data_IF_149652679173
#
_entry.id   IF_149652679173
#
_cell.length_a   1.000
_cell.length_b   1.000
_cell.length_c   1.000
_cell.angle_alpha   90.00
_cell.angle_beta   90.00
_cell.angle_gamma   90.00
#
_symmetry.space_group_name_H-M   'P 1'
#
loop_
_entity.id
_entity.type
_entity.pdbx_description
1 polymer ?
#
# COMPACT_ATOMS: atom_id res chain seq x y z
N UNK A 1 14.60 -30.06 4.25
CA UNK A 1 15.23 -28.53 3.69
C UNK A 1 14.37 -27.15 2.93
N UNK A 2 13.47 -26.81 4.83
CA UNK A 2 12.78 -25.60 4.17
C UNK A 2 13.00 -24.68 5.66
N UNK A 3 14.10 -24.78 6.80
CA UNK A 3 13.86 -24.51 7.57
C UNK A 3 15.15 -23.09 7.88
N UNK A 4 15.99 -23.28 7.03
CA UNK A 4 17.34 -22.51 6.95
C UNK A 4 17.73 -20.98 6.65
N UNK A 5 16.57 -20.71 5.14
CA UNK A 5 16.22 -19.53 4.51
C UNK A 5 15.92 -18.40 5.33
N UNK A 6 15.20 -18.58 6.49
CA UNK A 6 14.36 -17.19 7.43
C UNK A 6 15.30 -16.81 8.29
N UNK A 7 16.25 -17.73 8.32
CA UNK A 7 17.19 -17.25 9.57
C UNK A 7 18.28 -16.14 8.95
N UNK A 8 18.83 -15.92 7.77
CA UNK A 8 19.70 -14.88 7.28
C UNK A 8 19.44 -13.59 7.33
N UNK A 9 17.76 -13.32 6.69
CA UNK A 9 17.23 -11.80 6.64
C UNK A 9 17.24 -11.06 8.23
N UNK A 10 17.01 -11.45 8.96
CA UNK A 10 17.08 -10.97 10.36
C UNK A 10 18.27 -10.43 10.88
N UNK A 11 19.59 -10.64 10.44
CA UNK A 11 20.68 -10.34 11.03
C UNK A 11 21.32 -9.05 10.23
N UNK A 12 20.91 -9.06 9.01
CA UNK A 12 21.41 -7.89 8.06
C UNK A 12 20.54 -6.54 8.14
N UNK A 13 18.88 -6.83 9.04
CA UNK A 13 18.51 -5.43 8.82
C UNK A 13 18.94 -4.72 10.91
N UNK A 14 19.84 -5.52 11.35
CA UNK A 14 19.58 -4.59 12.78
C UNK A 14 21.61 -4.08 12.40
N UNK A 15 22.18 -4.32 11.71
CA UNK A 15 24.00 -3.64 11.22
C UNK A 15 23.62 -2.95 10.87
N UNK A 16 22.66 -2.27 9.82
CA UNK A 16 22.82 -1.12 9.15
C UNK A 16 21.72 0.10 10.01
N UNK A 17 21.70 0.31 11.15
CA UNK A 17 20.67 1.34 11.91
C UNK A 17 21.88 1.65 13.18
N UNK A 18 23.30 1.91 13.04
CA UNK A 18 24.02 2.04 13.49
C UNK A 18 25.69 3.08 13.26
N UNK A 19 25.05 3.26 11.43
CA UNK A 19 26.42 4.27 11.51
C UNK A 19 25.82 4.97 10.71
N UNK A 20 24.85 6.05 10.74
CA UNK A 20 24.46 7.49 9.92
C UNK A 20 23.95 8.57 11.06
N UNK A 21 25.43 8.84 12.12
CA UNK A 21 25.31 9.97 13.21
C UNK A 21 26.64 9.65 13.31
N UNK A 22 28.23 10.14 12.31
CA UNK A 22 29.03 10.42 12.45
C UNK A 22 29.54 10.82 11.42
N UNK A 23 30.16 12.28 11.50
CA UNK A 23 30.77 13.18 10.43
C UNK A 23 30.02 14.13 10.22
N UNK A 24 29.90 15.11 10.57
CA UNK A 24 30.03 16.30 10.02
C UNK A 24 30.74 17.42 10.91
N UNK A 25 30.55 17.32 12.44
CA UNK A 25 31.30 18.33 12.91
C UNK A 25 33.34 17.75 13.89
N UNK A 26 33.40 16.49 13.13
CA UNK A 26 34.36 15.90 13.75
C UNK A 26 35.77 15.98 12.91
N UNK A 27 35.75 16.91 11.80
CA UNK A 27 36.99 16.71 11.04
C UNK A 27 37.36 18.27 10.59
N UNK A 28 37.10 19.09 12.14
CA UNK A 28 37.54 20.19 11.93
C UNK A 28 38.97 20.46 12.98
N UNK A 29 39.20 18.84 13.95
CA UNK A 29 40.06 18.75 14.99
C UNK A 29 41.12 17.80 14.76
N UNK A 30 41.12 17.96 13.33
CA UNK A 30 43.18 17.20 13.83
C UNK A 30 43.58 17.77 12.39
N UNK A 31 44.49 18.52 12.30
CA UNK A 31 45.04 19.45 11.55
C UNK A 31 46.86 18.39 10.51
N UNK A 32 46.12 17.38 9.69
CA UNK A 32 46.68 17.19 8.81
C UNK A 32 45.96 17.37 7.15
N UNK A 33 46.93 18.10 6.87
CA UNK A 33 46.90 18.51 5.53
C UNK A 33 48.08 18.17 4.82
N UNK A 34 47.94 16.39 4.20
CA UNK A 34 49.28 16.51 2.91
C UNK A 34 49.49 17.79 2.17
N UNK A 35 50.71 17.93 2.28
CA UNK A 35 51.23 18.97 1.43
C UNK A 35 51.76 18.56 0.21
N UNK A 36 51.02 19.40 -1.15
CA UNK A 36 51.40 19.45 -2.44
C UNK A 36 50.46 20.16 -2.73
N UNK A 37 50.80 22.02 -2.49
CA UNK A 37 50.99 23.08 -2.84
C UNK A 37 52.05 24.57 -2.56
N UNK A 38 52.94 23.77 -2.87
CA UNK A 38 54.10 25.37 -2.93
C UNK A 38 53.99 26.51 -3.42
N UNK A 39 52.64 26.89 -3.07
CA UNK A 39 52.87 28.33 -4.70
C UNK A 39 53.50 28.90 -4.03
N UNK A 40 53.91 30.10 -3.74
CA UNK A 40 54.56 31.98 -3.63
C UNK A 40 53.08 32.34 -3.80
N UNK A 41 52.45 33.07 -2.27
CA UNK A 41 52.11 34.58 -2.36
C UNK A 41 52.25 35.01 -1.31
N UNK A 42 53.17 36.08 -0.63
CA UNK A 42 53.10 37.16 -0.16
C UNK A 42 52.07 38.05 -0.11
N UNK A 43 51.11 38.69 0.82
CA UNK A 43 50.63 39.76 0.51
C UNK A 43 48.79 39.42 1.32
N UNK A 44 48.70 39.50 2.65
CA UNK A 44 47.52 40.16 2.90
C UNK A 44 46.41 41.45 2.14
N UNK A 45 45.34 40.80 1.38
CA UNK A 45 44.56 41.68 0.71
C UNK A 45 43.86 40.68 -0.17
N UNK A 46 42.30 40.54 -0.45
CA UNK A 46 41.83 39.91 -1.24
C UNK A 46 40.89 38.69 -1.49
N UNK A 47 40.19 38.12 -0.29
CA UNK A 47 39.73 37.04 -0.22
C UNK A 47 38.05 37.01 -0.42
N UNK A 48 37.63 38.19 -1.53
CA UNK A 48 36.07 38.67 -1.54
C UNK A 48 36.26 38.06 -2.84
N UNK A 49 36.78 37.73 -3.49
CA UNK A 49 36.58 37.87 -5.55
C UNK A 49 36.40 36.55 -5.87
N UNK A 50 36.70 35.94 -5.37
CA UNK A 50 36.67 34.22 -6.06
C UNK A 50 35.81 32.99 -5.59
N UNK A 51 34.88 33.19 -5.09
CA UNK A 51 33.87 32.07 -4.57
C UNK A 51 32.15 32.31 -5.72
N UNK A 52 32.46 33.33 -6.42
CA UNK A 52 31.08 33.74 -7.04
C UNK A 52 31.22 32.94 -8.62
N UNK A 53 31.72 31.86 -8.40
CA UNK A 53 31.79 31.69 -10.31
C UNK A 53 32.46 29.37 -10.29
N UNK A 54 32.25 29.26 -9.12
CA UNK A 54 32.19 27.43 -9.12
C UNK A 54 30.99 27.05 -8.43
N UNK A 55 29.89 28.21 -8.29
CA UNK A 55 28.87 27.80 -7.95
C UNK A 55 27.85 26.80 -9.06
N UNK A 56 28.02 27.60 -10.34
CA UNK A 56 26.96 27.39 -11.55
C UNK A 56 27.40 26.06 -12.35
N UNK A 57 28.11 25.14 -12.63
CA UNK A 57 28.20 24.11 -13.11
C UNK A 57 28.01 22.38 -12.78
N UNK A 58 27.51 22.68 -11.42
CA UNK A 58 26.88 21.75 -11.13
C UNK A 58 25.21 21.62 -10.58
N UNK A 59 24.45 21.80 -11.39
CA UNK A 59 23.55 21.87 -11.18
C UNK A 59 22.28 21.76 -12.86
N UNK A 60 23.10 20.71 -13.05
CA UNK A 60 22.52 20.22 -14.84
C UNK A 60 22.59 18.63 -14.79
N UNK A 61 21.71 18.04 -13.99
CA UNK A 61 21.35 16.63 -13.94
C UNK A 61 19.81 16.40 -12.94
N UNK A 62 19.18 16.27 -13.69
CA UNK A 62 17.90 15.39 -13.79
C UNK A 62 16.55 15.84 -13.64
N UNK A 63 15.57 16.59 -14.44
CA UNK A 63 14.72 17.06 -14.20
C UNK A 63 13.54 15.37 -14.17
N UNK A 64 12.46 15.64 -13.13
CA UNK A 64 11.66 14.83 -13.76
C UNK A 64 10.94 13.40 -12.63
N UNK A 65 11.71 13.07 -11.25
CA UNK A 65 11.43 12.45 -10.35
C UNK A 65 10.27 13.21 -9.70
N UNK A 66 9.16 13.97 -10.14
CA UNK A 66 8.00 13.94 -9.44
C UNK A 66 7.37 13.15 -9.38
N UNK A 67 6.36 12.65 -8.42
CA UNK A 67 5.78 13.10 -6.78
C UNK A 67 5.91 12.05 -6.04
N UNK A 68 6.83 11.98 -5.03
CA UNK A 68 6.76 11.60 -3.53
C UNK A 68 5.39 12.38 -2.69
N UNK A 69 4.01 12.36 -3.70
CA UNK A 69 2.79 12.45 -2.72
C UNK A 69 3.14 12.43 -1.45
N UNK A 70 3.49 13.29 -0.63
CA UNK A 70 3.05 12.86 0.77
C UNK A 70 1.63 12.98 0.80
N UNK A 71 0.72 11.98 0.69
CA UNK A 71 -0.51 11.92 0.59
C UNK A 71 -0.76 12.40 2.20
N UNK A 72 -1.37 13.94 2.32
CA UNK A 72 -1.65 14.72 3.51
C UNK A 72 -3.18 13.71 4.04
N UNK A 73 -2.17 13.08 5.54
CA UNK A 73 -3.21 12.70 6.34
C UNK A 73 -4.06 13.74 6.81
N UNK A 74 -5.55 13.23 6.20
CA UNK A 74 -6.53 14.08 6.08
C UNK A 74 -7.00 13.34 7.48
N UNK A 75 -7.52 14.71 8.32
CA UNK A 75 -8.22 13.56 9.38
C UNK A 75 -9.60 13.80 9.12
N UNK A 76 -10.38 12.80 9.27
CA UNK A 76 -11.57 12.42 8.76
C UNK A 76 -11.86 10.92 8.90
N UNK A 77 -11.48 9.94 9.28
CA UNK A 77 -11.05 8.55 8.81
C UNK A 77 -12.43 7.70 9.08
N UNK A 78 -13.22 7.88 7.71
CA UNK A 78 -14.01 6.46 7.82
C UNK A 78 -12.95 5.41 7.57
N UNK A 79 -13.46 4.58 8.49
CA UNK A 79 -12.55 3.23 8.83
C UNK A 79 -12.87 2.43 7.23
N UNK A 80 -11.51 2.40 6.49
CA UNK A 80 -11.39 1.67 4.92
C UNK A 80 -11.45 0.11 5.41
N UNK A 81 -12.04 -0.92 5.18
CA UNK A 81 -12.23 -2.15 5.61
C UNK A 81 -12.24 -3.19 4.30
N UNK A 82 -11.10 -4.05 4.11
CA UNK A 82 -11.18 -4.81 2.74
C UNK A 82 -11.30 -6.56 3.16
N UNK A 83 -12.43 -7.50 2.99
CA UNK A 83 -11.96 -8.75 3.31
C UNK A 83 -11.86 -9.09 1.83
N UNK A 84 -10.66 -9.93 2.21
CA UNK A 84 -9.66 -10.49 1.40
C UNK A 84 -9.36 -12.47 1.42
N UNK A 85 -9.06 -13.04 0.69
CA UNK A 85 -7.99 -14.07 0.41
C UNK A 85 -6.96 -14.14 0.32
N UNK A 86 -5.77 -15.13 0.96
CA UNK A 86 -3.86 -15.19 0.69
C UNK A 86 -4.09 -15.58 -0.62
N UNK A 87 -4.72 -16.39 -1.38
CA UNK A 87 -4.91 -17.28 -2.34
C UNK A 87 -5.51 -16.38 -3.54
N UNK A 88 -6.13 -15.13 -3.37
CA UNK A 88 -6.65 -14.45 -4.66
C UNK A 88 -5.86 -13.68 -5.28
N UNK A 89 -5.76 -13.53 -6.65
CA UNK A 89 -4.99 -12.55 -7.34
C UNK A 89 -5.56 -11.10 -7.62
N UNK A 90 -6.91 -11.02 -7.93
CA UNK A 90 -7.71 -9.64 -8.15
C UNK A 90 -7.41 -9.60 -6.34
N UNK A 91 -7.35 -9.89 -5.12
CA UNK A 91 -7.22 -9.22 -4.30
C UNK A 91 -5.78 -8.51 -3.73
N UNK A 92 -5.00 -9.11 -3.95
CA UNK A 92 -3.33 -8.63 -4.16
C UNK A 92 -3.42 -7.32 -5.18
N UNK A 93 -3.83 -7.44 -5.95
CA UNK A 93 -4.15 -6.17 -6.82
C UNK A 93 -4.43 -5.41 -6.07
N UNK A 94 -6.40 -5.32 -5.94
CA UNK A 94 -6.54 -4.16 -4.73
C UNK A 94 -5.95 -3.76 -3.99
N UNK A 95 -5.53 -4.62 -2.77
CA UNK A 95 -4.12 -3.98 -1.58
C UNK A 95 -3.13 -3.27 -2.46
N UNK A 96 -2.69 -3.66 -3.47
CA UNK A 96 -1.27 -3.03 -4.02
C UNK A 96 -1.90 -1.81 -4.63
N UNK A 97 -2.86 -1.51 -5.30
CA UNK A 97 -3.23 -0.40 -5.98
C UNK A 97 -3.65 0.82 -4.26
N UNK A 98 -4.35 0.28 -3.51
CA UNK A 98 -4.88 0.67 -2.47
C UNK A 98 -3.56 1.47 -1.92
N UNK A 99 -2.19 0.54 -1.40
CA UNK A 99 -0.89 1.30 -0.61
C UNK A 99 -0.22 1.60 -1.77
N UNK A 100 0.11 1.83 -3.07
CA UNK A 100 0.12 2.40 -4.04
C UNK A 100 -0.34 4.65 -3.53
N UNK A 101 -1.49 4.48 -3.19
CA UNK A 101 -2.02 5.78 -2.83
C UNK A 101 -1.92 6.08 -1.42
N UNK A 102 -1.11 5.14 -0.92
CA UNK A 102 -1.16 5.49 0.92
C UNK A 102 -2.45 5.62 2.06
N UNK A 103 -3.33 4.41 1.16
CA UNK A 103 -4.58 4.39 1.95
C UNK A 103 -4.67 3.46 2.86
N UNK A 104 -4.99 3.97 4.04
CA UNK A 104 -4.69 2.84 5.20
C UNK A 104 -5.61 1.59 5.11
N UNK A 105 -5.70 0.46 5.00
CA UNK A 105 -6.92 -0.43 5.01
C UNK A 105 -6.60 -1.58 5.71
N UNK A 106 -7.67 -1.89 6.64
CA UNK A 106 -7.53 -3.08 7.46
C UNK A 106 -8.03 -4.36 6.67
N UNK A 107 -7.76 -5.67 6.88
CA UNK A 107 -7.51 -6.89 5.91
C UNK A 107 -8.53 -7.42 6.97
N UNK A 108 -9.44 -8.15 6.24
CA UNK A 108 -10.05 -9.31 7.23
C UNK A 108 -10.05 -10.55 5.80
N UNK A 109 -9.78 -11.55 6.50
CA UNK A 109 -9.93 -12.85 6.62
C UNK A 109 -11.63 -13.33 6.20
N UNK A 110 -11.94 -13.34 4.67
CA UNK A 110 -13.10 -13.56 4.16
C UNK A 110 -13.50 -15.10 5.07
N UNK A 111 -12.35 -15.59 4.75
CA UNK A 111 -12.54 -17.22 4.96
C UNK A 111 -12.99 -17.87 6.40
N UNK A 112 -12.10 -16.68 7.17
CA UNK A 112 -12.07 -17.59 8.53
C UNK A 112 -12.68 -16.70 9.42
N UNK A 113 -13.23 -15.59 8.48
CA UNK A 113 -14.55 -14.54 9.21
C UNK A 113 -15.28 -13.87 8.07
N UNK A 114 -16.46 -15.00 7.63
CA UNK A 114 -17.25 -14.49 6.86
C UNK A 114 -17.99 -12.79 7.16
N UNK A 115 -19.02 -12.56 6.86
CA UNK A 115 -19.66 -11.50 6.76
C UNK A 115 -21.11 -11.70 7.33
N UNK A 116 -21.80 -11.13 8.73
CA UNK A 116 -22.33 -11.54 9.19
C UNK A 116 -23.96 -11.15 8.07
N UNK A 117 -25.16 -11.84 8.43
CA UNK A 117 -26.33 -11.07 8.08
C UNK A 117 -26.57 -9.89 8.48
N UNK A 118 -26.21 -9.49 8.95
CA UNK A 118 -26.76 -8.39 9.59
C UNK A 118 -25.53 -7.00 8.94
N UNK A 119 -24.32 -6.98 8.85
CA UNK A 119 -23.16 -6.71 7.94
C UNK A 119 -23.56 -6.80 6.38
N UNK A 120 -23.99 -8.33 5.65
CA UNK A 120 -24.77 -8.10 3.99
C UNK A 120 -25.99 -7.17 4.23
N UNK A 121 -26.95 -7.12 5.22
CA UNK A 121 -28.37 -6.51 5.09
C UNK A 121 -27.65 -4.68 4.67
N UNK A 122 -26.00 -4.02 5.39
CA UNK A 122 -26.14 -2.53 5.20
C UNK A 122 -25.36 -2.71 3.92
N UNK A 123 -24.60 -3.60 3.30
CA UNK A 123 -23.60 -3.88 2.29
C UNK A 123 -24.27 -3.70 1.34
N UNK A 124 -25.19 -4.66 1.09
CA UNK A 124 -25.99 -4.98 -0.45
C UNK A 124 -26.88 -3.68 -0.83
N UNK A 125 -27.31 -3.13 -0.21
CA UNK A 125 -27.91 -1.65 -0.24
C UNK A 125 -26.71 -0.33 -0.66
N UNK A 126 -26.09 -0.65 0.30
CA UNK A 126 -24.36 0.54 0.04
C UNK A 126 -23.90 0.08 -1.14
N UNK A 127 -23.68 -1.11 -2.07
CA UNK A 127 -23.13 -1.88 -2.76
C UNK A 127 -23.95 -1.25 -4.40
N UNK A 128 -25.37 -1.17 -4.27
CA UNK A 128 -26.26 -1.09 -5.03
C UNK A 128 -26.28 -1.93 -6.22
N UNK A 129 -25.88 -3.23 -5.84
CA UNK A 129 -25.93 -4.14 -6.56
C UNK A 129 -27.06 -5.20 -5.50
N UNK A 130 -27.39 -6.43 -6.56
CA UNK A 130 -28.43 -7.39 -6.22
C UNK A 130 -27.29 -7.82 -5.37
N UNK A 131 -28.20 -8.77 -4.01
CA UNK A 131 -27.33 -9.90 -3.53
C UNK A 131 -26.48 -11.33 -4.43
N UNK A 132 -27.32 -11.31 -5.33
CA UNK A 132 -26.89 -12.34 -6.29
C UNK A 132 -25.58 -12.18 -7.16
N UNK A 133 -25.51 -10.59 -6.78
CA UNK A 133 -23.85 -10.73 -7.57
C UNK A 133 -22.65 -10.68 -6.53
N UNK A 134 -23.35 -10.66 -5.19
CA UNK A 134 -22.39 -11.33 -4.33
C UNK A 134 -21.90 -12.53 -4.51
N UNK A 135 -22.26 -13.62 -4.79
CA UNK A 135 -22.01 -14.85 -5.54
C UNK A 135 -20.70 -14.93 -6.37
N UNK A 136 -19.87 -15.69 -5.89
CA UNK A 136 -18.49 -16.51 -6.75
C UNK A 136 -19.22 -17.59 -7.77
N UNK A 137 -19.84 -16.89 -8.90
CA UNK A 137 -20.16 -17.87 -10.08
C UNK A 137 -18.76 -18.54 -10.68
N UNK A 138 -17.70 -18.17 -10.28
CA UNK A 138 -16.81 -19.03 -10.88
C UNK A 138 -16.06 -20.12 -9.78
N UNK A 139 -16.27 -20.31 -8.56
CA UNK A 139 -16.00 -20.66 -7.38
C UNK A 139 -16.64 -22.54 -7.67
N UNK A 140 -15.15 -23.19 -6.71
CA UNK A 140 -16.23 -24.44 -6.31
C UNK A 140 -17.35 -24.35 -5.54
N UNK A 141 -17.53 -23.49 -4.76
CA UNK A 141 -18.62 -23.77 -4.02
C UNK A 141 -20.43 -23.02 -4.43
N UNK A 142 -19.73 -22.46 -5.31
CA UNK A 142 -21.08 -21.77 -6.51
C UNK A 142 -21.69 -23.09 -7.22
N UNK A 143 -20.56 -23.43 -7.97
CA UNK A 143 -20.93 -25.22 -8.73
C UNK A 143 -21.07 -26.55 -7.99
N UNK A 144 -21.45 -26.14 -6.96
CA UNK A 144 -21.61 -27.20 -5.88
C UNK A 144 -23.06 -27.07 -5.30
N UNK A 145 -23.58 -25.73 -5.17
CA UNK A 145 -24.85 -25.18 -5.18
C UNK A 145 -25.94 -25.54 -6.16
N UNK A 146 -25.30 -25.71 -7.14
CA UNK A 146 -25.48 -25.24 -9.11
C UNK A 146 -26.49 -24.26 -9.20
N UNK A 147 -26.46 -23.90 -10.61
CA UNK A 147 -26.88 -22.64 -10.97
C UNK A 147 -28.40 -22.56 -10.95
N UNK A 148 -29.29 -23.49 -11.11
CA UNK A 148 -30.75 -23.86 -11.29
C UNK A 148 -31.47 -23.49 -9.78
N UNK A 149 -30.43 -24.24 -8.76
CA UNK A 149 -30.83 -23.86 -7.16
C UNK A 149 -30.59 -22.33 -7.02
N UNK A 150 -29.39 -21.58 -7.40
CA UNK A 150 -29.47 -20.21 -6.76
C UNK A 150 -30.35 -19.53 -7.76
N UNK A 151 -30.51 -19.75 -9.22
CA UNK A 151 -31.78 -19.32 -9.70
C UNK A 151 -32.75 -18.99 -9.34
N UNK A 152 -33.65 -19.98 -8.94
CA UNK A 152 -35.05 -20.45 -8.11
C UNK A 152 -34.91 -19.88 -6.59
N UNK A 153 -33.16 -19.55 -5.94
CA UNK A 153 -33.26 -18.95 -4.65
C UNK A 153 -34.12 -17.72 -4.41
N UNK A 154 -34.48 -17.55 -3.17
CA UNK A 154 -34.87 -16.05 -2.50
C UNK A 154 -33.37 -15.50 -2.11
N UNK A 155 -33.48 -14.00 -1.95
CA UNK A 155 -32.72 -13.32 -1.35
C UNK A 155 -32.21 -13.49 -0.08
N UNK A 156 -33.50 -14.07 0.88
CA UNK A 156 -32.79 -14.60 2.19
C UNK A 156 -32.42 -15.82 2.16
N UNK A 157 -32.41 -16.45 1.34
CA UNK A 157 -31.61 -17.87 1.18
C UNK A 157 -30.00 -17.78 0.55
N UNK A 158 -30.13 -17.15 -0.43
CA UNK A 158 -29.01 -16.47 -1.25
C UNK A 158 -27.72 -16.06 0.20
N UNK A 159 -28.88 -14.76 1.19
CA UNK A 159 -27.90 -14.33 2.31
C UNK A 159 -27.69 -15.21 3.08
N UNK A 160 -28.22 -16.24 3.38
CA UNK A 160 -28.33 -17.31 4.18
C UNK A 160 -26.59 -18.04 4.05
N UNK A 161 -26.71 -18.79 2.68
CA UNK A 161 -25.57 -18.96 1.97
C UNK A 161 -24.14 -17.96 2.45
N UNK A 162 -24.30 -16.75 2.25
CA UNK A 162 -23.22 -16.38 1.65
C UNK A 162 -22.47 -15.88 3.63
N UNK A 163 -23.79 -16.28 4.43
CA UNK A 163 -23.28 -16.05 5.96
C UNK A 163 -22.53 -17.67 6.05
N UNK A 164 -23.15 -18.54 5.62
CA UNK A 164 -22.43 -19.56 6.31
C UNK A 164 -21.25 -20.13 6.02
N UNK A 165 -20.93 -19.89 4.40
CA UNK A 165 -19.93 -20.51 3.27
C UNK A 165 -19.11 -19.03 3.05
N UNK A 166 -18.13 -18.00 3.87
CA UNK A 166 -17.58 -17.30 2.90
C UNK A 166 -16.30 -17.30 1.70
N UNK A 167 -16.62 -18.59 1.50
CA UNK A 167 -15.97 -18.92 -0.05
C UNK A 167 -16.81 -18.74 -1.34
N UNK A 168 -18.37 -18.48 -0.97
CA UNK A 168 -19.71 -18.19 -1.98
C UNK A 168 -19.57 -16.72 -2.16
N UNK A 169 -18.88 -15.92 -0.79
CA UNK A 169 -18.43 -14.80 -0.97
C UNK A 169 -17.93 -14.00 -2.03
N UNK A 170 -18.16 -13.43 -3.26
CA UNK A 170 -17.10 -12.48 -3.74
C UNK A 170 -15.88 -11.73 -3.20
N UNK A 171 -14.86 -11.50 -4.00
CA UNK A 171 -13.82 -11.04 -3.59
C UNK A 171 -12.98 -10.51 -4.12
N UNK A 172 -12.35 -9.12 -4.11
CA UNK A 172 -12.42 -8.73 -2.68
C UNK A 172 -13.37 -8.10 -2.27
N UNK A 173 -13.86 -7.67 -1.49
CA UNK A 173 -14.92 -6.54 -1.02
C UNK A 173 -14.41 -5.37 -0.40
N UNK A 174 -14.39 -4.13 -0.47
CA UNK A 174 -14.17 -3.29 -0.11
C UNK A 174 -15.30 -2.20 0.86
N UNK A 175 -14.94 -1.92 1.80
CA UNK A 175 -16.04 -1.17 2.95
C UNK A 175 -15.39 -0.10 3.15
N UNK A 176 -16.22 1.31 2.85
CA UNK A 176 -15.63 2.63 3.56
C UNK A 176 -16.89 3.26 3.82
N UNK A 177 -17.01 3.67 4.88
CA UNK A 177 -18.05 4.45 5.84
C UNK A 177 -19.16 3.66 5.05
N UNK A 178 -19.91 4.10 4.26
CA UNK A 178 -21.75 4.46 3.95
C UNK A 178 -21.50 3.61 2.31
N UNK A 179 -20.09 3.00 1.96
CA UNK A 179 -19.65 3.21 0.33
C UNK A 179 -19.26 1.25 0.13
N UNK A 180 -19.73 0.64 -0.46
CA UNK A 180 -19.14 -0.93 -0.41
C UNK A 180 -19.24 -0.77 -2.11
N UNK A 181 -17.72 -1.45 -2.27
CA UNK A 181 -17.46 -1.87 -3.82
C UNK A 181 -17.02 -3.40 -3.41
N UNK A 182 -17.53 -4.36 -4.63
CA UNK A 182 -17.52 -5.52 -4.62
C UNK A 182 -16.86 -5.97 -6.04
N UNK A 183 -15.73 -7.20 -5.82
CA UNK A 183 -14.57 -6.99 -6.86
C UNK A 183 -13.37 -5.59 -6.63
N UNK A 184 -12.75 -5.91 -7.75
CA UNK A 184 -11.95 -5.33 -8.14
C UNK A 184 -11.81 -4.59 -9.57
N UNK A 185 -12.26 -3.28 -9.48
CA UNK A 185 -12.21 -2.38 -10.86
C UNK A 185 -11.38 -0.66 -10.40
N UNK A 186 -10.33 -0.71 -11.59
CA UNK A 186 -10.08 0.53 -11.12
C UNK A 186 -10.64 1.69 -11.15
N UNK A 187 -11.70 2.05 -12.37
CA UNK A 187 -12.79 3.16 -12.23
C UNK A 187 -13.32 3.32 -10.84
N UNK A 188 -13.76 2.28 -10.28
CA UNK A 188 -14.69 2.32 -8.92
C UNK A 188 -13.96 2.69 -8.14
N UNK A 189 -12.68 1.95 -7.93
CA UNK A 189 -11.80 2.53 -6.49
C UNK A 189 -10.90 4.14 -6.79
N UNK A 190 -11.24 4.47 -8.53
CA UNK A 190 -10.82 6.28 -8.44
C UNK A 190 -11.78 6.42 -8.11
N UNK A 191 -12.57 6.19 -8.44
CA UNK A 191 -14.07 7.30 -8.36
C UNK A 191 -13.89 7.55 -6.75
N UNK A 192 -14.09 6.10 -5.86
CA UNK A 192 -14.16 5.83 -4.20
C UNK A 192 -13.05 7.05 -3.79
N UNK A 193 -11.21 6.79 -4.01
CA UNK A 193 -10.82 7.63 -3.41
C UNK A 193 -9.90 8.46 -4.35
N UNK A 194 -10.50 9.27 -5.62
CA UNK A 194 -10.09 10.50 -6.41
C UNK A 194 -10.59 11.91 -5.73
#
# INVERSE_FOLDING_TARGET
MRHFVRRRRRRRARAMNRNRRRSIGELLVSGRIPGAFRAHCTGALFFLSCYARAFHLLFHAHPGLMSRGRGGRRPGMSKVQILSYAGCSTCKRALKWLGERGVDVAVRPIVDEPPTAAELARWVPASGLSVRRWLNTSGQSYRALGKARVDAASDDDVTRWLTEDGKLVKRPVLVKGNRVLVGFREDDYAALFG
#
